data_IF_716266969090
#
_entry.id   IF_716266969090
#
_cell.length_a   1.000
_cell.length_b   1.000
_cell.length_c   1.000
_cell.angle_alpha   90.00
_cell.angle_beta   90.00
_cell.angle_gamma   90.00
#
_symmetry.space_group_name_H-M   'P 1'
#
loop_
_entity.id
_entity.type
_entity.pdbx_description
1 polymer ?
#
# COMPACT_ATOMS: atom_id res chain seq x y z
N UNK A 1 -0.89 -17.39 -2.57
CA UNK A 1 0.84 -17.21 -1.54
C UNK A 1 1.57 -18.94 -2.48
N UNK A 2 1.39 -19.83 -2.38
CA UNK A 2 2.66 -20.77 -2.81
C UNK A 2 2.98 -19.99 -4.69
N UNK A 3 1.98 -19.42 -5.33
CA UNK A 3 2.22 -19.37 -6.70
C UNK A 3 3.59 -17.80 -6.49
N UNK A 4 2.88 -17.10 -5.31
CA UNK A 4 3.87 -15.60 -4.68
C UNK A 4 5.13 -16.05 -4.20
N UNK A 5 5.31 -17.26 -3.79
CA UNK A 5 6.41 -17.91 -3.30
C UNK A 5 7.07 -17.96 -3.87
N UNK A 6 6.54 -19.05 -5.42
CA UNK A 6 6.91 -19.51 -6.49
C UNK A 6 8.05 -18.07 -7.26
N UNK A 7 6.88 -17.33 -7.68
CA UNK A 7 7.44 -15.89 -8.21
C UNK A 7 8.50 -15.60 -7.98
N UNK A 8 8.21 -15.22 -6.24
CA UNK A 8 9.65 -14.18 -6.00
C UNK A 8 10.99 -15.11 -6.07
N UNK A 9 10.81 -16.56 -5.39
CA UNK A 9 12.02 -17.36 -5.46
C UNK A 9 12.92 -17.30 -7.20
N UNK A 10 11.94 -17.39 -8.26
CA UNK A 10 12.36 -17.43 -9.61
C UNK A 10 13.18 -16.13 -9.54
N UNK A 11 12.92 -14.70 -8.82
CA UNK A 11 13.60 -13.53 -8.74
C UNK A 11 14.86 -13.42 -8.05
N UNK A 12 14.95 -14.51 -7.59
CA UNK A 12 16.52 -14.57 -6.83
C UNK A 12 16.30 -13.69 -5.36
N UNK A 13 14.98 -14.21 -5.12
CA UNK A 13 14.82 -13.22 -3.36
C UNK A 13 14.96 -14.78 -2.43
N UNK A 14 15.30 -14.23 -1.45
CA UNK A 14 15.36 -15.08 -0.23
C UNK A 14 14.16 -15.39 -0.14
N UNK A 15 13.66 -16.33 -0.50
CA UNK A 15 12.49 -17.01 0.30
C UNK A 15 11.75 -18.67 -0.06
N UNK A 16 11.60 -19.69 0.93
CA UNK A 16 10.72 -20.87 0.81
C UNK A 16 10.30 -20.68 -0.48
N UNK A 17 9.74 -21.57 -1.66
CA UNK A 17 8.99 -22.13 -2.23
C UNK A 17 7.67 -22.59 -1.71
N UNK A 18 8.07 -23.33 -0.58
CA UNK A 18 7.25 -24.45 0.64
C UNK A 18 6.20 -23.63 1.22
N UNK A 19 4.97 -23.54 1.28
CA UNK A 19 4.25 -23.30 2.25
C UNK A 19 4.57 -22.93 3.91
N UNK A 20 4.54 -21.95 4.78
CA UNK A 20 4.65 -22.23 5.61
C UNK A 20 4.02 -22.61 6.60
N UNK A 21 3.91 -24.28 7.74
CA UNK A 21 3.68 -24.75 8.87
C UNK A 21 3.26 -23.98 9.36
N UNK A 22 3.31 -22.63 9.81
CA UNK A 22 2.79 -21.60 10.60
C UNK A 22 1.51 -20.98 10.08
N UNK A 23 0.68 -21.68 8.45
CA UNK A 23 -0.20 -20.64 7.99
C UNK A 23 0.28 -19.39 7.58
N UNK A 24 -1.16 -18.71 6.87
CA UNK A 24 -1.05 -17.63 6.03
C UNK A 24 -0.33 -16.64 5.92
N UNK A 25 -0.71 -16.05 7.29
CA UNK A 25 0.18 -14.90 7.79
C UNK A 25 1.61 -15.11 7.95
N UNK A 26 2.24 -16.14 8.47
CA UNK A 26 3.78 -16.07 8.01
C UNK A 26 4.41 -16.08 7.13
N UNK A 27 3.70 -16.55 5.46
CA UNK A 27 3.45 -16.64 4.38
C UNK A 27 3.34 -15.25 3.99
N UNK A 28 2.22 -14.67 4.18
CA UNK A 28 1.84 -13.16 3.73
C UNK A 28 3.30 -12.59 3.95
N UNK A 29 3.84 -12.65 5.41
CA UNK A 29 4.86 -11.84 6.29
C UNK A 29 6.27 -11.74 5.13
N UNK A 30 6.43 -13.06 4.82
CA UNK A 30 7.57 -13.56 4.07
C UNK A 30 7.56 -12.83 2.59
N UNK A 31 6.19 -13.45 2.16
CA UNK A 31 6.13 -12.45 1.00
C UNK A 31 6.30 -10.93 1.04
N UNK A 32 5.70 -10.37 1.78
CA UNK A 32 5.97 -8.94 1.95
C UNK A 32 7.22 -8.53 2.36
N UNK A 33 8.09 -9.61 3.14
CA UNK A 33 9.14 -9.01 2.91
C UNK A 33 10.02 -9.44 1.74
N UNK A 34 9.72 -9.36 0.97
CA UNK A 34 10.42 -9.76 -0.52
C UNK A 34 9.83 -9.04 -1.69
N UNK A 35 8.61 -8.56 -1.73
CA UNK A 35 7.83 -8.26 -2.48
C UNK A 35 8.55 -6.95 -3.62
N UNK A 36 9.04 -6.07 -2.88
CA UNK A 36 10.38 -5.25 -4.06
C UNK A 36 10.79 -5.81 -4.66
N UNK A 37 11.39 -7.48 -4.28
CA UNK A 37 11.79 -7.74 -5.71
C UNK A 37 11.55 -7.61 -7.26
N UNK A 38 9.98 -7.88 -6.98
CA UNK A 38 9.44 -7.85 -8.46
C UNK A 38 9.56 -6.38 -9.11
N UNK A 39 10.28 -5.25 -8.43
CA UNK A 39 10.79 -4.36 -9.41
C UNK A 39 11.77 -4.23 -10.14
N UNK A 40 12.43 -5.10 -9.82
CA UNK A 40 13.52 -5.43 -10.95
C UNK A 40 13.73 -5.76 -12.09
N UNK A 41 12.76 -6.57 -12.44
CA UNK A 41 12.44 -7.81 -13.50
C UNK A 41 11.21 -7.65 -13.80
N UNK A 42 10.28 -7.55 -13.13
CA UNK A 42 8.64 -7.51 -14.13
C UNK A 42 8.47 -6.55 -14.80
N UNK A 43 7.66 -6.36 -15.36
CA UNK A 43 7.04 -5.37 -16.51
C UNK A 43 5.75 -4.80 -15.79
N UNK A 44 5.44 -3.68 -16.15
CA UNK A 44 4.25 -2.69 -14.69
C UNK A 44 2.99 -3.60 -14.41
N UNK A 45 2.92 -4.51 -15.41
CA UNK A 45 1.06 -5.08 -15.84
C UNK A 45 1.89 -6.12 -14.73
N UNK A 46 2.70 -7.34 -15.03
CA UNK A 46 2.44 -8.26 -13.86
C UNK A 46 2.86 -7.85 -12.62
N UNK A 47 4.02 -6.72 -12.27
CA UNK A 47 3.98 -5.76 -11.09
C UNK A 47 2.42 -5.82 -10.65
N UNK A 48 1.71 -5.07 -11.07
CA UNK A 48 0.16 -4.90 -10.66
C UNK A 48 -0.62 -5.82 -10.03
N UNK A 49 -0.25 -7.17 -11.33
CA UNK A 49 -0.84 -8.64 -10.82
C UNK A 49 -0.25 -8.98 -9.68
N UNK A 50 1.04 -9.12 -9.58
CA UNK A 50 1.32 -9.39 -7.82
C UNK A 50 1.23 -8.64 -6.92
N UNK A 51 1.22 -7.18 -7.29
CA UNK A 51 0.95 -6.54 -6.13
C UNK A 51 -0.90 -6.54 -5.37
N UNK A 52 -1.58 -7.02 -6.65
CA UNK A 52 -3.42 -7.02 -6.40
C UNK A 52 -3.61 -8.87 -6.13
N UNK A 53 -2.95 -9.51 -6.52
CA UNK A 53 -2.96 -10.72 -5.59
C UNK A 53 -2.75 -10.44 -4.04
N UNK A 54 -1.33 -9.41 -3.47
CA UNK A 54 -1.27 -9.65 -2.41
C UNK A 54 -2.36 -9.17 -1.34
N UNK A 55 -2.91 -7.83 -2.09
CA UNK A 55 -3.94 -7.23 -1.43
C UNK A 55 -5.12 -7.90 -1.74
N UNK A 56 -5.30 -8.99 -2.51
CA UNK A 56 -6.08 -9.92 -2.40
C UNK A 56 -6.02 -10.74 -1.00
N UNK A 57 -5.38 -11.50 -0.99
CA UNK A 57 -4.60 -12.03 -0.02
C UNK A 57 -5.01 -11.03 1.56
N UNK A 58 -4.31 -10.31 1.73
CA UNK A 58 -3.83 -9.40 3.08
C UNK A 58 -6.01 -9.09 3.26
N UNK A 59 -6.94 -8.75 2.41
CA UNK A 59 -8.20 -8.68 2.88
C UNK A 59 -9.02 -9.91 3.40
N UNK A 60 -8.82 -10.62 3.40
CA UNK A 60 -9.07 -12.55 4.15
C UNK A 60 -8.70 -12.57 5.12
N UNK A 61 -7.33 -11.69 5.36
CA UNK A 61 -6.99 -12.15 6.59
C UNK A 61 -8.07 -11.42 7.51
N UNK A 62 -8.12 -11.66 8.78
CA UNK A 62 -8.63 -10.78 10.27
C UNK A 62 -8.15 -9.31 10.54
N UNK A 63 -8.52 -8.54 10.54
CA UNK A 63 -7.66 -7.03 10.47
C UNK A 63 -7.20 -7.25 11.45
N UNK A 64 -7.54 -7.68 12.50
CA UNK A 64 -6.22 -7.52 14.26
C UNK A 64 -5.23 -8.33 13.94
N UNK A 65 -5.28 -9.23 12.76
CA UNK A 65 -4.47 -9.87 12.50
C UNK A 65 -3.41 -9.09 11.32
N UNK A 66 -3.78 -8.67 10.22
CA UNK A 66 -3.76 -7.99 9.31
C UNK A 66 -2.48 -6.47 9.53
N UNK A 67 -3.15 -6.12 10.41
CA UNK A 67 -2.74 -4.40 11.15
C UNK A 67 -0.75 -4.68 10.28
N UNK A 68 0.07 -5.70 11.17
CA UNK A 68 1.30 -5.73 10.59
C UNK A 68 1.59 -5.38 9.20
N UNK A 69 1.09 -6.58 8.81
CA UNK A 69 1.30 -6.61 7.47
C UNK A 69 1.11 -5.91 6.44
N UNK A 70 -0.35 -5.21 6.49
CA UNK A 70 -0.72 -3.77 5.94
C UNK A 70 0.32 -2.81 6.16
N UNK A 71 1.06 -2.29 6.68
CA UNK A 71 1.83 -1.78 7.54
C UNK A 71 3.23 -2.24 6.71
N UNK A 72 3.12 -3.27 6.93
CA UNK A 72 5.06 -3.44 6.22
C UNK A 72 4.89 -3.44 4.57
N UNK A 73 3.46 -3.76 3.96
CA UNK A 73 3.33 -3.87 2.42
C UNK A 73 3.00 -2.17 2.17
N UNK A 74 2.63 -1.09 2.96
CA UNK A 74 3.28 -0.11 2.52
C UNK A 74 4.48 0.68 2.50
N UNK A 75 4.85 -0.11 3.58
CA UNK A 75 6.29 0.07 3.32
C UNK A 75 7.11 0.01 2.39
N UNK A 76 7.03 -0.93 1.89
CA UNK A 76 7.38 -1.85 0.68
C UNK A 76 7.32 -0.59 -0.31
N UNK A 77 5.86 -0.37 -0.83
CA UNK A 77 5.76 0.28 -1.88
C UNK A 77 5.88 1.52 -1.84
N UNK A 78 6.42 2.32 -0.82
CA UNK A 78 7.12 3.37 -1.20
C UNK A 78 8.37 3.50 -1.43
N UNK A 79 9.04 2.20 -1.51
CA UNK A 79 9.92 2.24 -2.02
C UNK A 79 10.64 1.91 -3.47
N UNK A 80 9.21 1.90 -3.97
CA UNK A 80 9.05 1.85 -5.87
C UNK A 80 9.95 2.78 -6.58
N UNK A 81 11.61 1.80 -7.35
CA UNK A 81 12.03 2.97 -8.20
C UNK A 81 11.76 3.51 -9.45
N UNK A 82 11.55 5.26 -9.33
CA UNK A 82 10.97 5.95 -10.30
C UNK A 82 9.63 5.85 -10.84
N UNK A 83 8.97 6.84 -11.80
CA UNK A 83 7.99 7.60 -11.89
C UNK A 83 6.58 5.95 -12.09
N UNK A 84 6.98 5.35 -12.99
CA UNK A 84 6.14 4.34 -13.48
C UNK A 84 5.49 3.27 -12.31
N UNK A 85 6.84 2.77 -11.56
CA UNK A 85 6.26 1.26 -10.68
C UNK A 85 5.92 2.39 -9.91
N UNK A 86 6.38 3.98 -9.37
CA UNK A 86 5.62 4.50 -8.19
C UNK A 86 4.17 4.44 -8.63
N UNK A 87 3.73 4.78 -10.24
CA UNK A 87 1.60 4.57 -10.25
C UNK A 87 1.57 3.23 -9.66
N UNK A 88 2.20 1.99 -9.99
CA UNK A 88 1.51 1.21 -9.99
C UNK A 88 1.18 0.60 -8.31
N UNK A 89 2.40 0.73 -7.89
CA UNK A 89 2.26 0.83 -6.12
C UNK A 89 1.36 2.14 -5.85
N UNK A 90 0.84 3.30 -6.21
CA UNK A 90 -0.08 4.35 -6.11
C UNK A 90 -1.26 3.33 -6.65
N UNK A 91 -1.55 2.72 -7.49
CA UNK A 91 -3.03 2.08 -7.94
C UNK A 91 -3.23 0.77 -6.32
N UNK A 92 -2.05 -0.39 -6.44
CA UNK A 92 -1.89 -1.23 -5.35
C UNK A 92 -2.45 -0.73 -4.10
N UNK A 93 -2.16 0.36 -3.80
CA UNK A 93 -2.57 0.81 -2.60
C UNK A 93 -3.93 1.46 -2.10
N UNK A 94 -4.20 1.94 -3.34
CA UNK A 94 -5.77 2.89 -3.63
C UNK A 94 -6.56 1.65 -3.60
N UNK A 95 -6.16 0.45 -4.21
CA UNK A 95 -7.32 -0.57 -4.17
C UNK A 95 -7.41 -1.30 -2.61
N UNK A 96 -5.47 -1.28 -1.84
CA UNK A 96 -5.84 -2.10 -0.68
C UNK A 96 -6.70 -0.59 0.04
N UNK A 97 -6.74 0.21 0.17
CA UNK A 97 -7.69 1.92 0.61
C UNK A 97 -8.94 1.16 0.88
N UNK A 98 -9.55 1.18 -0.64
CA UNK A 98 -10.95 0.80 -0.78
C UNK A 98 -11.27 -0.50 -0.70
N UNK A 99 -10.58 -1.68 -0.37
CA UNK A 99 -10.93 -2.69 -0.09
C UNK A 99 -11.39 -2.94 1.52
N UNK A 100 -10.25 -1.98 2.67
CA UNK A 100 -10.87 -2.06 3.93
C UNK A 100 -12.21 -1.27 3.96
N UNK A 101 -12.70 -1.84 5.42
CA UNK A 101 -13.64 -1.74 5.78
C UNK A 101 -14.11 0.06 6.03
N UNK A 102 -15.04 0.57 5.81
CA UNK A 102 -15.22 2.18 6.19
C UNK A 102 -15.03 2.30 7.91
N UNK A 103 -15.26 1.42 8.30
CA UNK A 103 -14.58 1.61 9.97
C UNK A 103 -13.43 1.22 10.45
N UNK A 104 -12.44 0.94 9.48
CA UNK A 104 -11.41 0.43 9.52
C UNK A 104 -10.19 1.20 10.61
N UNK A 105 -10.10 1.34 11.16
CA UNK A 105 -8.73 2.26 11.38
C UNK A 105 -7.03 2.42 11.05
N UNK A 106 -7.61 1.15 10.28
CA UNK A 106 -6.05 0.93 9.12
C UNK A 106 -6.68 1.63 8.17
N UNK A 107 -7.50 2.53 7.84
CA UNK A 107 -7.79 3.45 6.64
C UNK A 107 -6.94 4.85 6.57
N UNK A 108 -6.64 5.19 7.45
CA UNK A 108 -5.78 6.09 8.11
C UNK A 108 -4.37 6.01 7.75
N UNK A 109 -4.10 5.20 8.03
CA UNK A 109 -2.61 4.55 8.05
C UNK A 109 -2.31 4.18 6.43
N UNK A 110 -3.36 3.40 5.64
CA UNK A 110 -3.17 3.23 4.44
C UNK A 110 -3.18 4.60 3.56
N UNK A 111 -3.99 5.32 3.84
CA UNK A 111 -4.57 6.82 2.94
C UNK A 111 -2.88 8.08 2.96
N UNK A 112 -2.60 7.92 4.24
CA UNK A 112 -1.36 8.29 4.89
C UNK A 112 -0.22 7.91 3.82
N UNK A 113 0.33 6.62 4.13
CA UNK A 113 1.16 5.87 2.81
C UNK A 113 0.69 6.34 1.81
N UNK A 114 -0.18 5.92 0.74
CA UNK A 114 -0.57 6.13 -0.29
C UNK A 114 -0.71 8.05 -0.56
N UNK A 115 -0.95 9.03 0.35
CA UNK A 115 -0.27 10.21 0.13
C UNK A 115 1.61 10.36 -0.60
N UNK A 116 1.73 9.46 0.58
CA UNK A 116 3.51 9.74 0.48
C UNK A 116 3.79 8.92 -1.08
N UNK A 117 3.29 7.99 -1.34
CA UNK A 117 3.44 7.34 -3.01
C UNK A 117 2.80 8.55 -4.18
N UNK A 118 2.05 8.75 -3.75
CA UNK A 118 1.43 9.91 -4.81
C UNK A 118 1.68 11.25 -5.11
N UNK A 119 2.75 11.94 -4.01
CA UNK A 119 3.45 12.83 -3.97
C UNK A 119 4.83 12.25 -4.61
N UNK A 120 5.67 11.26 -4.63
CA UNK A 120 6.81 10.73 -5.73
C UNK A 120 6.49 10.36 -6.64
N UNK A 121 5.28 10.49 -7.62
CA UNK A 121 4.71 10.28 -9.27
C UNK A 121 4.16 11.40 -9.40
N UNK A 122 3.62 12.66 -8.74
CA UNK A 122 3.12 13.62 -9.12
C UNK A 122 1.67 13.66 -9.23
N UNK A 123 1.17 12.52 -8.67
CA UNK A 123 -0.49 12.46 -8.43
C UNK A 123 -1.29 12.09 -7.92
N UNK A 124 -0.95 13.32 -6.66
CA UNK A 124 -1.67 13.92 -5.61
C UNK A 124 -2.91 14.28 -5.80
N UNK A 125 -3.73 14.59 -6.73
CA UNK A 125 -4.74 15.14 -7.24
C UNK A 125 -5.36 13.83 -7.88
N UNK A 126 -5.25 13.04 -7.85
CA UNK A 126 -5.81 11.65 -8.03
C UNK A 126 -6.57 11.16 -6.50
N UNK A 127 -5.90 11.06 -5.85
CA UNK A 127 -5.85 11.08 -4.53
C UNK A 127 -6.41 11.59 -3.15
N UNK A 128 -6.49 12.97 -4.02
CA UNK A 128 -6.51 14.20 -2.87
C UNK A 128 -7.51 15.54 -3.84
N UNK A 129 -8.82 15.54 -3.44
CA UNK A 129 -9.76 16.64 -4.61
C UNK A 129 -10.05 18.17 -3.78
N UNK A 130 -9.64 17.31 -2.80
CA UNK A 130 -10.28 18.74 -1.22
C UNK A 130 -10.40 17.84 0.14
N UNK A 131 -10.41 19.22 1.18
CA UNK A 131 -10.90 18.93 2.22
C UNK A 131 -12.88 18.34 2.59
N UNK A 132 -13.36 18.41 1.83
CA UNK A 132 -14.77 17.84 1.85
C UNK A 132 -14.55 16.41 1.61
N UNK A 133 -13.91 16.05 0.33
CA UNK A 133 -13.80 14.55 -0.11
C UNK A 133 -13.06 14.26 1.16
N UNK A 134 -11.63 15.08 1.45
CA UNK A 134 -10.89 13.75 2.33
C UNK A 134 -12.30 13.43 3.94
N UNK A 135 -12.61 14.55 4.00
CA UNK A 135 -13.92 14.69 4.82
C UNK A 135 -15.20 13.62 4.95
N UNK A 136 -15.32 13.48 3.74
CA UNK A 136 -16.16 12.09 3.48
C UNK A 136 -15.58 11.05 3.65
N UNK A 137 -13.88 11.03 2.66
CA UNK A 137 -13.65 9.19 2.82
C UNK A 137 -13.85 8.98 4.41
N UNK A 138 -13.24 9.44 5.69
CA UNK A 138 -13.47 9.38 6.85
C UNK A 138 -14.39 9.21 7.96
N UNK A 139 -15.28 9.48 7.39
CA UNK A 139 -16.90 9.69 7.91
C UNK A 139 -17.46 8.93 8.94
N UNK A 140 -16.93 7.49 8.27
CA UNK A 140 -17.57 6.31 9.31
C UNK A 140 -16.61 6.40 10.35
N UNK A 141 -14.85 6.66 10.45
CA UNK A 141 -13.99 6.25 11.19
C UNK A 141 -13.32 7.58 11.22
N UNK A 142 -13.48 8.77 11.81
CA UNK A 142 -12.68 9.91 11.87
C UNK A 142 -11.36 9.75 12.20
N UNK A 143 -10.05 9.93 11.97
CA UNK A 143 -9.19 10.21 12.39
C UNK A 143 -8.94 10.83 13.57
N UNK A 144 -7.99 10.96 14.27
CA UNK A 144 -8.37 11.74 15.80
C UNK A 144 -7.09 12.82 15.63
N UNK A 145 -7.25 14.04 16.37
CA UNK A 145 -6.86 14.96 16.44
C UNK A 145 -5.13 15.16 15.69
N UNK A 146 -4.28 14.32 16.07
CA UNK A 146 -3.18 14.24 15.93
C UNK A 146 -2.70 13.78 14.55
N UNK A 147 -3.72 12.60 14.32
CA UNK A 147 -3.06 11.84 13.51
C UNK A 147 -4.25 13.01 12.03
N UNK A 148 -5.34 13.33 12.36
CA UNK A 148 -5.44 14.71 11.14
C UNK A 148 -4.97 15.74 11.35
N UNK A 149 -4.55 16.48 11.71
CA UNK A 149 -3.03 17.09 11.83
C UNK A 149 -2.06 16.76 11.30
N UNK A 150 -1.50 15.44 11.67
CA UNK A 150 -0.33 14.79 10.68
C UNK A 150 -0.58 14.83 8.90
N UNK A 151 -1.68 14.42 8.86
CA UNK A 151 -2.48 14.34 7.35
C UNK A 151 -2.51 15.71 6.57
N UNK A 152 -2.94 16.56 7.55
CA UNK A 152 -3.25 18.01 6.78
C UNK A 152 -1.58 18.03 6.19
N UNK A 153 -1.03 18.58 7.47
CA UNK A 153 0.43 18.88 7.48
C UNK A 153 1.03 18.09 6.02
N UNK A 154 0.95 16.84 5.86
CA UNK A 154 1.77 16.65 4.49
C UNK A 154 1.02 16.59 3.50
N UNK A 155 0.06 16.82 3.47
CA UNK A 155 -0.70 17.43 2.17
C UNK A 155 -0.68 19.22 2.15
N UNK A 156 -0.71 19.60 3.06
CA UNK A 156 0.00 21.20 2.62
C UNK A 156 1.34 21.43 2.11
N UNK A 157 2.02 20.58 2.53
CA UNK A 157 3.91 20.44 2.08
C UNK A 157 3.90 20.15 0.72
N UNK A 158 2.91 18.86 0.42
CA UNK A 158 3.18 18.46 -0.73
C UNK A 158 2.41 19.35 -2.05
N UNK A 159 1.24 20.29 -1.72
CA UNK A 159 0.54 21.19 -2.52
C UNK A 159 1.21 22.46 -2.68
N UNK A 160 2.23 22.50 -2.11
CA UNK A 160 3.04 24.02 -1.91
C UNK A 160 3.50 23.70 -3.06
N UNK A 161 4.80 22.40 -2.71
CA UNK A 161 6.08 21.90 -3.53
C UNK A 161 5.64 21.28 -4.91
N UNK A 162 4.34 21.06 -5.16
CA UNK A 162 3.79 21.30 -6.26
C UNK A 162 3.16 22.10 -7.03
N UNK A 163 3.45 23.57 -6.54
CA UNK A 163 2.92 24.87 -6.82
C UNK A 163 1.49 24.41 -7.19
N UNK A 164 0.34 24.04 -6.58
CA UNK A 164 -0.70 23.68 -6.96
C UNK A 164 -2.03 24.77 -5.81
N UNK A 165 -1.06 25.50 -4.92
CA UNK A 165 -2.22 26.81 -4.67
C UNK A 165 -2.60 27.81 -5.63
#
# INVERSE_FOLDING_TARGET
>A
AQELRIYFKSLGAEISDEKSPRGIEDDLHKIIGVCDACFKEGNELEIENILNDIVSILIHIPLERAENLILAFCEKLKKAPGQKLGLVCLKALWLLFQSLEEKSPMRYHVYYNLVQVARNVDQVKAVYSGVDQLKEQFKAFPPNNEQMQKLLRLLHEILLSCKQG
#
